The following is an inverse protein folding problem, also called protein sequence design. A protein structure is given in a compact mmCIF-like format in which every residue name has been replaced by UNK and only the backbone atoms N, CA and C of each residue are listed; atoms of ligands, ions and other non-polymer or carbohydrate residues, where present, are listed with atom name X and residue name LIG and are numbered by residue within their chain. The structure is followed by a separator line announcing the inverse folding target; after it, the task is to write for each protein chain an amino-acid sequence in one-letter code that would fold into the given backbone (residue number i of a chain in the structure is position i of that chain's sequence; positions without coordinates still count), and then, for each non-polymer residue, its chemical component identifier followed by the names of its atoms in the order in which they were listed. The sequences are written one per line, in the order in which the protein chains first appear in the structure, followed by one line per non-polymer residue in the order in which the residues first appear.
data_IF_738528313710
#
_entry.id   IF_738528313710
#
_cell.length_a   1.000
_cell.length_b   1.000
_cell.length_c   1.000
_cell.angle_alpha   90.00
_cell.angle_beta   90.00
_cell.angle_gamma   90.00
#
_symmetry.space_group_name_H-M   'P 1'
#
loop_
_entity.id
_entity.type
_entity.pdbx_description
1 polymer ?
#
# COMPACT_ATOMS: atom_id res chain seq x y z
N UNK A 1 -33.97 22.19 49.03
CA UNK A 1 -32.97 23.29 48.29
C UNK A 1 -31.90 22.62 49.29
N UNK A 2 -30.91 22.05 49.49
CA UNK A 2 -30.12 21.70 48.13
C UNK A 2 -30.52 20.36 47.87
N UNK A 3 -29.52 20.11 46.63
CA UNK A 3 -29.06 19.19 45.73
C UNK A 3 -27.91 19.38 45.57
N UNK A 4 -27.67 17.64 45.68
CA UNK A 4 -26.40 17.65 45.85
C UNK A 4 -25.65 17.45 44.25
N UNK A 5 -24.41 18.36 43.84
CA UNK A 5 -23.62 18.29 42.55
C UNK A 5 -23.64 16.99 42.17
N UNK A 6 -23.66 16.97 41.09
CA UNK A 6 -23.11 15.47 40.32
C UNK A 6 -21.79 15.63 39.92
N UNK A 7 -21.37 14.13 40.96
CA UNK A 7 -19.87 13.86 40.25
C UNK A 7 -19.47 14.42 38.82
N UNK A 8 -18.35 15.39 38.99
CA UNK A 8 -17.52 15.69 37.82
C UNK A 8 -17.04 14.36 37.98
N UNK A 9 -17.76 13.78 36.28
CA UNK A 9 -16.74 13.03 35.95
C UNK A 9 -15.58 13.92 35.29
N UNK A 10 -14.78 12.92 35.67
CA UNK A 10 -12.87 13.28 35.88
C UNK A 10 -12.93 13.26 34.29
N UNK A 11 -12.49 14.25 33.31
CA UNK A 11 -13.15 14.22 31.71
C UNK A 11 -11.12 13.35 31.89
N UNK A 12 -11.28 12.07 31.92
CA UNK A 12 -10.15 11.94 31.00
C UNK A 12 -9.18 12.45 30.40
N UNK A 13 -8.22 13.63 30.88
CA UNK A 13 -7.71 14.56 29.85
C UNK A 13 -6.69 13.70 29.09
N UNK A 14 -6.95 12.86 27.83
CA UNK A 14 -5.79 12.19 26.76
C UNK A 14 -5.07 13.11 26.66
N UNK A 15 -3.99 12.85 27.22
CA UNK A 15 -2.67 13.49 26.50
C UNK A 15 -2.85 13.84 25.85
N UNK A 16 -2.62 15.13 24.44
CA UNK A 16 -2.58 15.23 23.37
C UNK A 16 -1.77 14.12 22.65
N UNK A 17 -1.77 13.42 21.36
CA UNK A 17 -0.86 12.58 20.99
C UNK A 17 0.50 13.32 21.36
N UNK A 18 1.24 12.18 21.84
CA UNK A 18 2.58 12.91 21.53
C UNK A 18 3.02 13.28 20.35
N UNK A 19 3.65 14.36 20.04
CA UNK A 19 4.20 14.24 18.16
C UNK A 19 5.31 13.88 18.39
N UNK A 20 5.24 12.43 17.03
CA UNK A 20 6.71 12.19 17.03
C UNK A 20 7.79 13.01 16.54
N UNK A 21 8.62 12.60 17.18
CA UNK A 21 9.56 13.70 17.56
C UNK A 21 10.99 13.76 16.18
N UNK A 22 11.03 12.67 15.72
CA UNK A 22 11.62 12.04 14.25
C UNK A 22 11.28 12.75 12.80
N UNK A 23 11.69 13.18 12.39
CA UNK A 23 11.97 14.06 11.22
C UNK A 23 11.34 12.99 10.50
N UNK A 24 10.34 13.58 10.06
CA UNK A 24 9.26 12.56 8.69
C UNK A 24 10.56 12.99 7.40
N UNK A 25 10.32 11.79 7.04
CA UNK A 25 10.96 11.79 5.65
C UNK A 25 10.23 11.30 4.59
N UNK A 26 9.62 11.22 3.05
CA UNK A 26 9.23 10.75 2.16
C UNK A 26 10.09 9.85 1.28
N UNK A 27 11.02 9.77 1.43
CA UNK A 27 11.68 9.07 0.28
C UNK A 27 13.11 8.45 1.17
N UNK A 28 13.34 6.85 1.26
CA UNK A 28 14.30 6.41 2.26
C UNK A 28 15.09 6.30 1.10
N UNK A 29 15.20 5.68 -0.30
CA UNK A 29 16.24 5.99 -1.01
C UNK A 29 17.02 7.38 -1.00
N UNK A 30 16.44 8.54 -1.26
CA UNK A 30 16.93 9.69 -1.68
C UNK A 30 17.79 10.20 -0.13
N UNK A 31 17.32 9.85 1.20
CA UNK A 31 18.07 10.48 2.64
C UNK A 31 18.98 8.94 2.53
N UNK A 32 18.94 7.89 2.35
CA UNK A 32 20.35 7.56 2.16
C UNK A 32 21.49 7.57 1.23
N UNK A 33 20.95 8.33 -0.34
CA UNK A 33 22.03 9.01 -1.38
C UNK A 33 22.02 10.30 -0.49
N UNK A 34 21.48 10.85 0.94
CA UNK A 34 21.73 11.50 0.82
C UNK A 34 23.22 11.58 2.37
N UNK A 35 22.97 10.50 3.13
CA UNK A 35 23.76 10.19 4.09
C UNK A 35 24.99 9.41 3.37
N UNK A 36 24.81 9.31 1.89
CA UNK A 36 26.30 8.80 1.43
C UNK A 36 26.99 9.66 0.94
N UNK A 37 26.51 11.08 0.39
CA UNK A 37 27.24 12.49 0.18
C UNK A 37 28.02 12.80 1.44
N UNK A 38 27.07 12.97 2.81
CA UNK A 38 27.88 12.68 4.24
C UNK A 38 29.19 12.20 4.52
N UNK A 39 28.86 10.69 4.03
CA UNK A 39 29.91 9.84 4.73
C UNK A 39 31.87 10.62 4.36
N UNK A 40 32.12 11.45 3.19
CA UNK A 40 33.45 11.65 3.01
C UNK A 40 33.83 12.78 3.85
N UNK A 41 32.71 13.72 4.74
CA UNK A 41 33.11 14.74 5.68
C UNK A 41 33.34 14.16 6.80
N UNK A 42 32.58 12.73 7.21
CA UNK A 42 33.26 11.81 8.83
C UNK A 42 34.59 11.68 8.65
N UNK A 43 34.86 10.71 6.86
CA UNK A 43 36.00 10.18 7.07
C UNK A 43 37.32 11.40 6.88
N UNK A 44 36.99 12.79 6.52
CA UNK A 44 38.07 13.42 6.67
C UNK A 44 38.33 13.65 8.35
N UNK A 45 37.70 13.64 9.03
CA UNK A 45 37.83 13.91 10.72
C UNK A 45 38.96 13.00 10.67
N UNK A 46 39.46 11.75 10.36
CA UNK A 46 40.43 10.64 10.51
C UNK A 46 41.28 11.42 9.73
N UNK A 47 41.68 12.23 8.70
CA UNK A 47 42.37 12.97 8.07
C UNK A 47 43.65 13.68 8.95
N UNK A 48 44.90 13.29 8.96
CA UNK A 48 45.91 14.10 9.98
C UNK A 48 46.01 13.66 11.64
N UNK A 49 45.72 12.67 11.76
CA UNK A 49 45.42 12.25 13.18
C UNK A 49 46.61 11.07 13.05
N UNK A 50 47.50 11.31 14.23
CA UNK A 50 48.97 10.43 14.62
C UNK A 50 48.80 9.43 15.60
N UNK A 51 47.45 8.54 14.61
CA UNK A 51 47.13 7.47 14.53
C UNK A 51 47.88 6.44 13.32
N UNK A 52 48.56 5.02 14.24
CA UNK A 52 48.51 4.30 13.47
C UNK A 52 47.47 3.78 12.45
N UNK A 53 47.88 3.47 11.19
CA UNK A 53 46.25 3.43 9.49
C UNK A 53 45.29 2.57 9.90
N UNK A 54 45.65 1.57 10.79
CA UNK A 54 44.89 0.53 11.07
C UNK A 54 43.77 0.52 12.30
N UNK A 55 44.20 1.03 13.03
CA UNK A 55 43.45 1.97 14.37
C UNK A 55 42.82 3.10 13.83
N UNK A 56 43.17 3.70 12.78
CA UNK A 56 42.50 5.22 12.42
C UNK A 56 41.50 4.43 11.57
N UNK A 57 41.50 3.46 10.34
CA UNK A 57 40.84 3.13 10.02
C UNK A 57 39.15 2.31 10.43
N UNK A 58 40.02 1.52 11.82
CA UNK A 58 39.04 1.35 12.39
C UNK A 58 38.05 2.20 13.04
N UNK A 59 38.47 3.07 13.78
CA UNK A 59 38.00 4.55 14.27
C UNK A 59 36.71 5.37 13.26
N UNK A 60 37.68 5.63 12.19
CA UNK A 60 36.85 5.85 11.34
C UNK A 60 35.50 4.97 10.73
N UNK A 61 35.35 3.68 10.66
CA UNK A 61 34.45 3.25 10.84
C UNK A 61 33.37 3.03 11.12
N UNK A 62 33.95 2.73 12.65
CA UNK A 62 32.86 3.20 13.63
C UNK A 62 32.11 4.06 13.68
N UNK A 63 32.95 5.36 13.75
CA UNK A 63 32.28 6.42 13.51
C UNK A 63 31.46 6.66 12.23
N UNK A 64 31.58 6.31 11.50
CA UNK A 64 30.64 6.31 10.06
C UNK A 64 29.41 5.97 10.61
N UNK A 65 29.73 4.43 10.85
CA UNK A 65 28.13 3.53 11.61
C UNK A 65 27.51 3.60 12.72
N UNK A 66 28.16 4.33 13.74
CA UNK A 66 27.44 5.86 14.65
C UNK A 66 26.57 6.64 13.79
N UNK A 67 27.64 7.31 13.29
CA UNK A 67 26.86 8.80 12.67
C UNK A 67 25.38 8.11 11.78
N UNK A 68 25.65 7.21 10.51
CA UNK A 68 24.40 6.25 9.93
C UNK A 68 23.65 5.95 11.20
N UNK A 69 23.71 5.23 12.04
CA UNK A 69 22.69 4.74 13.00
C UNK A 69 22.09 5.47 13.96
N UNK A 70 22.56 6.46 14.17
CA UNK A 70 22.12 7.54 14.67
C UNK A 70 20.89 8.54 13.95
N UNK A 71 21.09 9.03 12.93
CA UNK A 71 20.51 9.73 11.91
C UNK A 71 19.34 8.79 11.49
N UNK A 72 19.61 7.60 11.39
CA UNK A 72 18.56 6.59 11.17
C UNK A 72 17.71 6.06 12.01
N UNK A 73 17.83 6.43 12.93
CA UNK A 73 17.13 6.50 14.57
C UNK A 73 16.31 7.53 14.80
N UNK A 74 16.56 9.04 13.80
CA UNK A 74 15.87 9.85 14.50
C UNK A 74 15.52 10.34 13.02
N UNK A 75 14.87 9.16 12.34
CA UNK A 75 13.99 9.77 11.19
C UNK A 75 12.67 8.80 11.09
N UNK A 76 11.82 8.73 10.56
CA UNK A 76 10.77 8.10 9.89
C UNK A 76 10.75 8.19 8.80
N UNK A 77 10.46 7.36 7.69
CA UNK A 77 9.80 7.21 6.31
C UNK A 77 8.44 7.03 6.31
N UNK A 78 7.84 8.05 6.01
CA UNK A 78 6.05 7.73 5.30
C UNK A 78 5.51 6.78 7.15
N UNK A 79 5.93 7.96 8.19
CA UNK A 79 5.74 7.29 9.70
C UNK A 79 5.92 6.19 9.77
N UNK A 80 6.93 5.67 9.30
CA UNK A 80 7.42 3.94 9.76
C UNK A 80 9.18 4.26 9.93
N UNK A 81 9.78 3.38 11.19
CA UNK A 81 11.11 3.27 11.43
C UNK A 81 12.01 3.04 10.37
N UNK A 82 12.75 3.49 10.12
CA UNK A 82 14.02 3.33 8.94
C UNK A 82 14.37 1.94 8.77
N UNK A 83 14.36 1.18 9.69
CA UNK A 83 14.16 -0.47 9.42
C UNK A 83 13.15 -1.12 8.60
N UNK A 84 11.63 -0.93 9.33
CA UNK A 84 10.61 -1.14 8.55
C UNK A 84 10.04 -0.51 6.88
N UNK A 85 11.11 0.77 6.83
CA UNK A 85 10.54 1.01 5.54
C UNK A 85 11.22 0.39 4.40
N UNK A 86 10.48 0.01 3.55
CA UNK A 86 10.90 -0.60 2.08
C UNK A 86 11.18 0.28 1.27
N UNK A 87 12.28 0.38 0.52
CA UNK A 87 12.17 1.11 -0.88
C UNK A 87 11.56 0.51 -1.97
N UNK A 88 10.60 1.76 -2.47
CA UNK A 88 9.59 0.87 -3.01
C UNK A 88 9.78 -0.06 -4.68
N UNK A 89 9.39 -1.15 -4.43
CA UNK A 89 8.99 -2.03 -5.52
C UNK A 89 10.87 -2.31 -6.08
N UNK A 90 11.04 -3.50 -6.14
CA UNK A 90 11.89 -4.16 -6.80
C UNK A 90 11.70 -3.92 -8.23
N UNK A 91 12.39 -3.97 -9.47
CA UNK A 91 11.90 -4.22 -11.14
C UNK A 91 11.44 -5.52 -11.25
N UNK A 92 12.14 -6.44 -10.48
CA UNK A 92 11.14 -7.67 -10.69
C UNK A 92 9.68 -7.69 -10.01
N UNK A 93 9.27 -7.21 -9.33
CA UNK A 93 7.91 -6.72 -8.67
C UNK A 93 7.06 -5.63 -9.58
N UNK A 94 7.58 -5.36 -9.94
CA UNK A 94 6.70 -4.62 -11.24
C UNK A 94 6.76 -5.06 -12.37
N UNK A 95 7.56 -5.92 -12.91
CA UNK A 95 7.04 -7.41 -13.86
C UNK A 95 6.00 -8.36 -13.13
N UNK A 96 6.11 -8.65 -12.58
CA UNK A 96 5.65 -9.80 -11.82
C UNK A 96 3.85 -8.71 -11.76
N UNK A 97 3.83 -7.26 -11.70
CA UNK A 97 2.60 -7.05 -11.36
C UNK A 97 2.11 -6.67 -12.87
N UNK A 98 2.82 -6.31 -13.85
CA UNK A 98 2.56 -6.08 -15.41
C UNK A 98 2.21 -7.35 -16.34
N UNK A 99 2.78 -8.25 -15.77
CA UNK A 99 2.11 -9.73 -16.19
C UNK A 99 0.54 -10.04 -15.77
N UNK A 100 0.35 -9.87 -14.33
CA UNK A 100 -0.92 -10.15 -13.87
C UNK A 100 -1.77 -9.10 -14.62
N UNK A 101 -1.49 -7.94 -14.94
CA UNK A 101 -2.26 -6.88 -15.15
C UNK A 101 -2.71 -7.02 -16.69
N UNK A 102 -1.59 -7.72 -17.31
CA UNK A 102 -2.09 -7.99 -18.44
C UNK A 102 -2.75 -9.44 -19.09
N UNK A 103 -2.77 -10.26 -17.98
CA UNK A 103 -3.92 -11.03 -18.12
C UNK A 103 -5.23 -10.64 -17.68
N UNK A 104 -5.48 -10.12 -16.48
CA UNK A 104 -6.72 -9.54 -16.77
C UNK A 104 -7.30 -8.39 -17.64
N UNK A 105 -6.51 -7.78 -18.17
CA UNK A 105 -7.10 -6.67 -19.33
C UNK A 105 -7.51 -8.08 -20.23
N UNK A 106 -6.75 -8.96 -20.46
CA UNK A 106 -7.29 -9.95 -22.14
C UNK A 106 -8.33 -10.87 -21.46
N UNK A 107 -8.54 -11.42 -19.79
CA UNK A 107 -9.82 -11.97 -19.48
C UNK A 107 -10.86 -11.05 -19.25
N UNK A 108 -10.84 -9.42 -19.13
CA UNK A 108 -11.94 -9.04 -19.01
C UNK A 108 -12.50 -8.68 -20.10
N UNK A 109 -11.53 -8.31 -20.90
CA UNK A 109 -11.90 -8.04 -22.08
C UNK A 109 -12.34 -8.91 -23.26
N UNK A 110 -11.95 -9.86 -23.07
CA UNK A 110 -12.75 -11.65 -23.43
C UNK A 110 -14.32 -11.74 -22.75
N UNK A 111 -14.39 -11.60 -21.73
CA UNK A 111 -15.65 -11.49 -21.11
C UNK A 111 -17.05 -10.78 -21.14
N UNK A 112 -15.88 -9.02 -21.36
CA UNK A 112 -16.79 -8.44 -21.81
C UNK A 112 -17.08 -8.36 -23.60
N UNK A 113 -16.76 -9.01 -24.30
CA UNK A 113 -16.81 -9.25 -25.48
C UNK A 113 -17.75 -10.37 -25.83
N UNK A 114 -17.58 -11.90 -25.05
CA UNK A 114 -18.14 -13.15 -25.24
C UNK A 114 -19.49 -12.86 -24.35
N UNK A 115 -19.51 -12.78 -23.36
CA UNK A 115 -20.61 -12.54 -22.28
C UNK A 115 -21.70 -12.39 -22.60
N UNK A 116 -21.93 -11.25 -23.09
CA UNK A 116 -22.86 -10.19 -23.66
C UNK A 116 -24.04 -11.18 -24.83
N UNK A 117 -23.37 -11.60 -25.56
CA UNK A 117 -23.72 -12.26 -26.87
C UNK A 117 -24.23 -14.06 -26.17
N UNK A 118 -23.25 -14.59 -25.51
CA UNK A 118 -23.97 -16.18 -25.03
C UNK A 118 -25.04 -15.75 -24.57
N UNK A 119 -25.29 -14.41 -23.33
CA UNK A 119 -26.15 -14.56 -22.50
C UNK A 119 -27.58 -13.73 -23.43
N UNK A 120 -27.20 -13.00 -24.84
CA UNK A 120 -28.32 -12.83 -25.46
C UNK A 120 -29.14 -14.30 -26.43
N UNK A 121 -28.36 -15.08 -26.53
CA UNK A 121 -28.46 -16.19 -27.29
C UNK A 121 -29.82 -16.54 -26.23
N UNK A 122 -29.41 -17.15 -25.07
CA UNK A 122 -30.39 -17.71 -24.05
C UNK A 122 -31.49 -17.37 -23.63
N UNK A 123 -31.16 -15.53 -23.51
CA UNK A 123 -32.15 -14.80 -23.41
C UNK A 123 -33.25 -15.07 -24.57
N UNK A 124 -32.59 -14.90 -25.61
CA UNK A 124 -33.91 -14.97 -26.52
C UNK A 124 -34.62 -16.16 -26.88
N UNK A 125 -33.75 -17.06 -26.69
CA UNK A 125 -34.46 -18.76 -26.95
C UNK A 125 -35.81 -18.85 -25.28
N UNK A 126 -34.98 -18.01 -24.34
CA UNK A 126 -36.22 -18.39 -23.41
C UNK A 126 -37.43 -17.38 -23.51
N UNK A 127 -37.39 -16.78 -23.87
CA UNK A 127 -38.35 -15.72 -24.76
C UNK A 127 -39.32 -16.49 -25.77
N UNK A 128 -38.77 -16.83 -26.46
CA UNK A 128 -39.69 -17.62 -27.75
C UNK A 128 -40.07 -19.02 -27.28
N UNK A 129 -39.57 -19.56 -26.36
CA UNK A 129 -40.19 -20.65 -25.68
C UNK A 129 -41.77 -20.35 -24.20
N UNK A 130 -41.60 -19.47 -23.74
CA UNK A 130 -42.08 -18.72 -22.83
C UNK A 130 -43.69 -17.75 -24.17
N UNK A 131 -43.08 -17.28 -25.22
CA UNK A 131 -44.09 -17.00 -26.26
C UNK A 131 -44.85 -18.11 -26.71
N UNK A 132 -44.48 -19.15 -27.22
CA UNK A 132 -44.93 -20.16 -27.72
C UNK A 132 -46.29 -21.52 -27.03
N UNK A 133 -45.64 -21.45 -25.43
CA UNK A 133 -46.25 -21.73 -24.68
C UNK A 133 -47.21 -21.12 -24.49
N UNK A 134 -47.55 -20.08 -24.38
CA UNK A 134 -48.48 -18.92 -24.11
C UNK A 134 -49.66 -18.78 -25.30
N UNK A 135 -48.88 -18.92 -26.48
CA UNK A 135 -49.65 -18.96 -27.89
C UNK A 135 -50.26 -20.71 -27.67
N UNK A 136 -49.95 -21.23 -27.48
CA UNK A 136 -50.59 -23.42 -27.51
C UNK A 136 -51.51 -23.13 -26.18
N UNK A 137 -51.43 -22.68 -25.20
CA UNK A 137 -52.30 -22.22 -23.59
C UNK A 137 -53.23 -21.60 -24.55
N UNK A 138 -53.60 -20.31 -25.26
CA UNK A 138 -54.45 -19.43 -26.04
C UNK A 138 -55.20 -20.37 -26.61
N UNK A 139 -54.79 -21.04 -27.14
CA UNK A 139 -54.96 -22.38 -28.34
C UNK A 139 -56.44 -23.38 -28.15
N UNK A 140 -55.63 -23.85 -26.77
CA UNK A 140 -56.31 -24.82 -25.88
C UNK A 140 -57.73 -24.34 -25.31
N UNK A 141 -57.26 -22.95 -24.80
CA UNK A 141 -58.10 -22.64 -23.58
C UNK A 141 -59.81 -22.21 -25.22
N UNK A 142 -58.97 -21.53 -26.17
CA UNK A 142 -60.48 -21.16 -26.94
C UNK A 142 -60.88 -22.42 -27.52
N UNK A 143 -60.06 -23.63 -28.05
CA UNK A 143 -60.87 -24.65 -28.29
C UNK A 143 -61.78 -25.63 -26.99
N UNK A 144 -61.58 -25.09 -26.15
CA UNK A 144 -62.62 -25.99 -24.71
C UNK A 144 -63.66 -25.07 -24.29
N UNK A 145 -63.33 -23.66 -25.02
CA UNK A 145 -64.57 -22.45 -24.92
C UNK A 145 -65.77 -22.81 -26.14
N UNK A 146 -65.51 -23.16 -27.25
CA UNK A 146 -66.42 -23.60 -27.98
C UNK A 146 -66.70 -25.39 -28.28
#
# INVERSE_FOLDING_TARGET
MEALPPTAAAAVCSPAPRQEPRVQCLSRRWTAELLDHFRPFVRRLGAGQAVETENLEQAVGEALWNFETAVQENITVNGQPWQESSDLQNDTDIKLLEDQLDELIVEVSSKRNQYPRKMQINVVKGIKMQQKLLNQNLCTWRALLH
#
